data_IF_629456470921
#
_entry.id   IF_629456470921
#
_cell.length_a   1.000
_cell.length_b   1.000
_cell.length_c   1.000
_cell.angle_alpha   90.00
_cell.angle_beta   90.00
_cell.angle_gamma   90.00
#
_symmetry.space_group_name_H-M   'P 1'
#
loop_
_entity.id
_entity.type
_entity.pdbx_description
1 polymer ?
#
# COMPACT_ATOMS: atom_id res chain seq x y z
N UNK A 1 -7.92 18.84 12.40
CA UNK A 1 -7.13 20.05 13.29
C UNK A 1 -6.94 21.33 12.54
N UNK A 2 -7.42 22.42 12.87
CA UNK A 2 -7.41 23.73 12.29
C UNK A 2 -5.80 24.50 13.09
N UNK A 3 -5.80 25.70 12.70
CA UNK A 3 -4.98 26.04 13.57
C UNK A 3 -4.94 26.59 14.94
N UNK A 4 -6.19 26.69 15.12
CA UNK A 4 -6.43 27.22 16.16
C UNK A 4 -5.95 25.96 17.15
N UNK A 5 -6.36 24.80 16.91
CA UNK A 5 -5.85 23.51 17.69
C UNK A 5 -4.39 23.47 17.85
N UNK A 6 -3.59 23.75 17.12
CA UNK A 6 -1.87 23.78 17.01
C UNK A 6 -1.61 24.70 18.35
N UNK A 7 -2.23 25.86 18.35
CA UNK A 7 -2.02 26.91 19.09
C UNK A 7 -2.34 26.35 20.27
N UNK A 8 -3.25 26.12 21.03
CA UNK A 8 -3.80 25.46 21.91
C UNK A 8 -2.79 24.38 22.52
N UNK A 9 -2.40 23.44 21.11
CA UNK A 9 -1.24 22.45 21.41
C UNK A 9 -0.21 23.38 22.09
N UNK A 10 0.88 24.41 21.59
CA UNK A 10 1.73 25.22 22.03
C UNK A 10 1.47 25.97 23.33
N UNK A 11 -0.29 26.08 23.39
CA UNK A 11 -0.36 26.74 25.07
C UNK A 11 0.48 25.47 26.21
N UNK A 12 -0.53 24.21 26.07
CA UNK A 12 -0.53 22.94 26.84
C UNK A 12 0.87 22.59 27.16
N UNK A 13 1.98 23.07 26.22
CA UNK A 13 3.30 22.17 26.11
C UNK A 13 3.90 23.89 26.60
N UNK A 14 3.66 24.72 26.70
CA UNK A 14 4.66 25.33 27.32
C UNK A 14 4.06 25.79 29.07
N UNK A 15 2.29 25.17 29.49
CA UNK A 15 2.24 25.63 30.67
C UNK A 15 2.81 24.22 31.18
N UNK A 16 3.24 23.05 30.47
CA UNK A 16 3.65 21.61 31.09
C UNK A 16 5.39 21.74 30.78
N UNK A 17 5.76 22.87 30.69
CA UNK A 17 7.59 22.72 30.50
C UNK A 17 7.74 21.81 29.52
N UNK A 18 7.38 21.37 28.41
CA UNK A 18 7.40 20.22 27.28
C UNK A 18 8.35 21.12 26.21
N UNK A 19 9.99 20.42 26.01
CA UNK A 19 10.56 21.56 24.96
C UNK A 19 10.55 20.43 24.01
N UNK A 20 10.12 19.24 24.25
CA UNK A 20 10.38 18.25 22.89
C UNK A 20 9.40 17.41 22.59
N UNK A 21 8.78 17.60 21.29
CA UNK A 21 7.71 16.64 20.96
C UNK A 21 8.28 16.03 19.87
N UNK A 22 7.76 14.71 19.93
CA UNK A 22 8.09 13.39 18.81
C UNK A 22 6.72 13.43 18.09
N UNK A 23 6.77 13.71 16.73
CA UNK A 23 5.93 12.93 16.15
C UNK A 23 6.09 11.61 15.04
N UNK A 24 5.73 10.21 16.05
CA UNK A 24 5.91 9.00 15.07
C UNK A 24 5.12 8.52 14.19
N UNK A 25 5.16 8.22 12.98
CA UNK A 25 4.14 8.13 11.71
C UNK A 25 4.21 8.26 10.23
N UNK A 26 2.92 8.04 9.83
CA UNK A 26 2.71 8.18 8.57
C UNK A 26 2.96 9.80 8.06
N UNK A 27 2.44 9.98 6.57
CA UNK A 27 2.64 11.11 5.96
C UNK A 27 1.60 12.07 6.65
N UNK A 28 0.20 11.67 7.15
CA UNK A 28 -0.66 12.51 7.59
C UNK A 28 0.39 13.26 9.21
N UNK A 29 0.56 12.03 10.21
CA UNK A 29 1.92 13.01 11.02
C UNK A 29 2.82 13.71 11.36
N UNK A 30 3.46 13.58 9.70
CA UNK A 30 4.90 14.54 9.36
C UNK A 30 4.38 15.46 8.88
N UNK A 31 2.35 15.72 8.54
CA UNK A 31 1.98 16.87 8.12
C UNK A 31 1.68 17.53 9.53
N UNK A 32 1.00 17.32 10.53
CA UNK A 32 0.84 17.41 11.71
C UNK A 32 2.10 18.28 12.50
N UNK A 33 3.12 17.39 12.55
CA UNK A 33 4.46 17.85 12.84
C UNK A 33 4.54 19.16 12.20
N UNK A 34 4.89 19.26 10.93
CA UNK A 34 5.04 20.26 10.51
C UNK A 34 3.87 21.66 10.43
N UNK A 35 2.45 21.22 10.74
CA UNK A 35 1.82 22.27 10.89
C UNK A 35 1.86 22.97 12.31
N UNK A 36 2.09 21.84 13.17
CA UNK A 36 2.72 22.73 14.44
C UNK A 36 3.64 23.35 14.65
N UNK A 37 4.62 22.96 14.07
CA UNK A 37 6.31 23.87 13.76
C UNK A 37 5.79 25.25 13.32
N UNK A 38 4.88 25.74 12.31
CA UNK A 38 4.78 26.92 11.72
C UNK A 38 3.76 27.68 12.80
N UNK A 39 3.51 27.33 13.66
CA UNK A 39 2.35 27.86 14.79
C UNK A 39 3.55 28.25 16.21
N UNK A 40 4.73 27.82 15.91
CA UNK A 40 5.48 28.15 16.55
C UNK A 40 6.21 29.51 16.48
N UNK A 41 6.62 29.94 17.89
CA UNK A 41 6.82 31.64 17.48
C UNK A 41 8.63 31.49 17.28
N UNK A 42 9.63 31.89 16.58
CA UNK A 42 10.39 31.95 15.77
C UNK A 42 11.52 31.30 17.11
N UNK A 43 11.66 32.27 18.40
CA UNK A 43 12.18 32.18 19.64
C UNK A 43 11.85 31.15 20.50
N UNK A 44 11.10 30.29 20.56
CA UNK A 44 10.79 29.03 21.02
C UNK A 44 11.63 27.99 21.56
N UNK A 45 11.39 27.84 22.25
CA UNK A 45 12.18 26.57 23.64
C UNK A 45 12.16 25.34 22.80
N UNK A 46 10.58 25.07 22.63
CA UNK A 46 10.19 23.84 21.89
C UNK A 46 10.99 23.66 20.68
N UNK A 47 11.19 22.62 20.77
CA UNK A 47 11.61 21.57 19.46
C UNK A 47 11.11 20.16 18.93
N UNK A 48 10.34 20.41 17.76
CA UNK A 48 9.35 19.40 17.23
C UNK A 48 10.38 18.82 15.85
N UNK A 49 10.02 17.24 16.21
CA UNK A 49 10.56 16.27 15.31
C UNK A 49 9.99 15.42 14.64
N UNK A 50 9.65 15.00 13.83
CA UNK A 50 8.96 13.83 12.80
C UNK A 50 10.17 12.80 13.19
N UNK A 51 9.15 10.90 13.24
CA UNK A 51 9.87 10.22 12.78
C UNK A 51 8.79 9.04 12.12
N UNK A 52 9.43 9.15 10.74
CA UNK A 52 8.56 8.87 9.67
C UNK A 52 8.57 7.40 10.02
N UNK A 53 7.68 6.47 9.56
CA UNK A 53 7.23 5.39 9.20
C UNK A 53 5.77 5.38 9.09
N UNK A 54 5.88 4.01 7.60
CA UNK A 54 4.63 3.95 6.98
C UNK A 54 5.29 2.77 6.03
N UNK A 55 4.21 1.08 5.75
CA UNK A 55 4.28 0.76 4.55
C UNK A 55 4.47 0.88 3.36
N UNK A 56 3.63 2.37 3.46
CA UNK A 56 3.80 2.72 1.70
C UNK A 56 4.69 3.42 1.15
N UNK A 57 5.85 3.58 2.31
CA UNK A 57 7.02 4.05 1.71
C UNK A 57 7.18 5.05 0.35
N UNK A 58 6.03 6.06 0.94
CA UNK A 58 5.72 7.13 0.41
C UNK A 58 6.02 8.64 0.78
N UNK A 59 7.01 8.57 1.53
CA UNK A 59 7.53 10.09 2.63
C UNK A 59 8.73 10.58 1.43
N UNK A 60 8.41 11.85 1.30
CA UNK A 60 9.74 12.17 0.15
C UNK A 60 11.07 12.41 0.60
N UNK A 61 12.01 12.70 0.44
CA UNK A 61 12.94 12.21 0.65
C UNK A 61 13.86 11.40 1.59
N UNK A 62 13.24 10.32 1.30
CA UNK A 62 13.99 9.09 1.99
C UNK A 62 13.49 7.82 0.99
N UNK A 63 14.93 7.12 0.58
CA UNK A 63 15.11 6.17 -0.12
C UNK A 63 13.84 4.51 0.38
N UNK A 64 13.93 4.91 2.30
CA UNK A 64 13.00 3.51 2.89
C UNK A 64 12.34 4.37 3.96
N UNK A 65 10.87 4.10 4.21
CA UNK A 65 10.47 3.97 5.33
C UNK A 65 10.39 2.60 6.56
N UNK A 66 10.49 3.05 7.86
CA UNK A 66 10.40 1.31 8.20
C UNK A 66 9.23 1.12 8.60
N UNK A 67 9.05 0.08 7.98
CA UNK A 67 7.97 -1.22 8.00
C UNK A 67 7.45 -1.38 6.41
N UNK A 68 8.13 -0.84 5.56
CA UNK A 68 7.88 -1.36 4.33
C UNK A 68 8.46 -2.34 3.98
N UNK A 69 10.12 -2.64 4.10
CA UNK A 69 11.30 -3.89 4.09
C UNK A 69 10.01 -4.92 4.74
N UNK A 70 9.28 -5.37 5.62
CA UNK A 70 8.53 -6.47 6.20
C UNK A 70 7.29 -6.18 5.40
N UNK A 71 6.39 -5.15 4.96
CA UNK A 71 5.52 -5.54 3.97
C UNK A 71 5.81 -6.18 2.50
N UNK A 72 7.11 -5.64 1.87
CA UNK A 72 7.47 -6.06 0.79
C UNK A 72 7.96 -7.34 1.13
N UNK A 73 8.74 -7.81 2.03
CA UNK A 73 8.70 -9.23 2.44
C UNK A 73 7.48 -10.04 2.40
N UNK A 74 6.31 -9.95 3.02
CA UNK A 74 5.21 -10.45 2.72
C UNK A 74 4.74 -10.73 1.74
N UNK A 75 4.49 -9.11 0.87
CA UNK A 75 3.67 -9.43 -0.15
C UNK A 75 4.79 -10.56 -1.91
N UNK A 76 5.81 -10.11 -1.47
CA UNK A 76 6.83 -11.26 -2.19
C UNK A 76 6.26 -12.43 -2.02
N UNK A 77 6.76 -12.93 -0.60
CA UNK A 77 6.09 -14.55 0.15
C UNK A 77 4.91 -15.04 -0.45
N UNK A 78 3.64 -14.16 -0.04
CA UNK A 78 2.30 -14.57 -0.43
C UNK A 78 2.30 -14.56 -1.77
N UNK A 79 2.80 -13.64 -2.53
CA UNK A 79 2.69 -14.09 -4.46
C UNK A 79 3.29 -15.47 -4.75
N UNK A 80 4.55 -15.75 -4.11
CA UNK A 80 5.28 -17.00 -4.19
C UNK A 80 4.62 -17.94 -3.73
N UNK A 81 3.71 -18.37 -2.90
CA UNK A 81 3.12 -19.09 -2.01
C UNK A 81 1.56 -19.28 -3.13
N UNK A 82 1.06 -18.47 -3.58
CA UNK A 82 -0.31 -18.11 -4.28
C UNK A 82 0.52 -18.96 -5.90
N UNK A 83 1.44 -18.64 -6.68
CA UNK A 83 2.13 -18.71 -7.34
C UNK A 83 2.08 -20.22 -7.37
N UNK A 84 3.13 -21.33 -6.26
CA UNK A 84 2.95 -22.50 -6.49
C UNK A 84 1.28 -23.18 -6.35
N UNK A 85 0.44 -22.57 -5.79
CA UNK A 85 -1.08 -23.09 -5.76
C UNK A 85 -1.48 -23.05 -7.55
N UNK A 86 -1.61 -21.79 -7.64
CA UNK A 86 -2.15 -21.35 -9.02
C UNK A 86 -1.60 -22.66 -9.94
N UNK A 87 0.40 -22.60 -9.80
CA UNK A 87 0.82 -23.67 -11.05
C UNK A 87 0.67 -24.83 -10.58
N UNK A 88 -0.53 -25.37 -9.41
CA UNK A 88 -0.44 -26.73 -9.38
C UNK A 88 -1.79 -27.54 -9.74
N UNK A 89 -2.39 -26.12 -9.57
CA UNK A 89 -4.21 -26.38 -10.14
C UNK A 89 -4.25 -25.18 -10.81
N UNK A 90 -4.37 -25.17 -12.47
CA UNK A 90 -4.19 -24.47 -13.62
C UNK A 90 -5.18 -24.10 -13.84
N UNK A 91 -6.37 -23.60 -13.45
CA UNK A 91 -7.65 -23.87 -13.67
C UNK A 91 -8.36 -22.19 -12.94
N UNK A 92 -7.48 -21.31 -13.09
CA UNK A 92 -8.25 -20.06 -12.23
C UNK A 92 -7.41 -18.76 -12.82
N UNK A 93 -7.88 -17.44 -12.21
CA UNK A 93 -7.16 -16.51 -12.38
C UNK A 93 -6.84 -16.05 -10.57
N UNK A 94 -6.01 -15.73 -10.08
CA UNK A 94 -6.16 -15.42 -8.94
C UNK A 94 -5.49 -13.52 -8.69
N UNK A 95 -6.37 -12.96 -8.26
CA UNK A 95 -5.93 -12.00 -7.95
C UNK A 95 -5.70 -11.28 -6.41
N UNK A 96 -4.31 -11.26 -6.63
CA UNK A 96 -3.65 -10.39 -5.22
C UNK A 96 -3.87 -9.07 -4.55
N UNK A 97 -4.67 -8.32 -3.74
CA UNK A 97 -4.93 -6.92 -3.42
C UNK A 97 -3.47 -6.28 -2.65
N UNK A 98 -3.01 -5.44 -3.02
CA UNK A 98 -1.69 -5.06 -2.14
C UNK A 98 -2.34 -3.59 -1.78
N UNK A 99 -1.82 -3.67 -0.22
CA UNK A 99 -1.88 -1.93 0.49
C UNK A 99 -1.17 -1.04 -0.26
N UNK A 100 -0.89 -0.12 -0.13
CA UNK A 100 0.02 1.42 -0.61
C UNK A 100 -1.08 1.84 -0.95
N UNK A 101 -2.22 2.24 -0.72
CA UNK A 101 -3.22 3.43 -1.30
C UNK A 101 -2.42 3.90 -2.85
N UNK A 102 -1.80 5.17 -3.04
CA UNK A 102 -1.01 5.56 -3.96
C UNK A 102 -0.14 5.76 -4.53
N UNK A 103 0.62 4.63 -3.65
CA UNK A 103 2.06 4.44 -3.65
C UNK A 103 2.28 2.41 -4.31
N UNK A 104 2.82 2.37 -5.05
CA UNK A 104 2.83 1.35 -5.76
C UNK A 104 3.73 0.10 -5.24
N UNK A 105 4.70 0.65 -4.13
CA UNK A 105 6.02 0.07 -3.93
C UNK A 105 5.67 -1.27 -3.08
N UNK A 106 4.77 -1.34 -2.37
CA UNK A 106 4.35 -2.76 -2.00
C UNK A 106 3.63 -3.91 -3.18
N UNK A 107 3.28 -3.07 -3.57
CA UNK A 107 2.46 -4.04 -5.64
C UNK A 107 3.83 -4.11 -6.23
N UNK A 108 4.68 -3.38 -6.34
CA UNK A 108 6.16 -3.19 -7.28
C UNK A 108 6.88 -4.58 -6.41
N UNK A 109 7.03 -4.90 -5.00
CA UNK A 109 7.83 -5.56 -4.50
C UNK A 109 7.02 -7.05 -4.69
N UNK A 110 6.16 -7.56 -5.39
CA UNK A 110 5.83 -9.06 -5.27
C UNK A 110 6.34 -9.48 -6.55
N UNK A 111 7.06 -8.84 -7.52
CA UNK A 111 8.25 -9.04 -8.23
C UNK A 111 9.21 -9.81 -8.06
N UNK A 112 9.67 -9.40 -6.56
CA UNK A 112 10.65 -10.37 -5.99
C UNK A 112 10.24 -11.88 -5.93
N UNK A 113 9.15 -11.72 -6.04
CA UNK A 113 8.59 -13.64 -5.82
C UNK A 113 9.00 -14.31 -6.86
N UNK A 114 9.42 -13.56 -8.33
CA UNK A 114 9.68 -14.28 -9.63
C UNK A 114 11.03 -14.84 -9.50
N UNK A 115 11.17 -15.81 -9.46
CA UNK A 115 12.59 -16.43 -9.84
C UNK A 115 13.15 -16.78 -10.95
N UNK A 116 12.25 -17.29 -11.67
CA UNK A 116 12.25 -18.04 -12.75
C UNK A 116 11.29 -17.60 -14.06
N UNK A 117 12.02 -17.49 -15.87
CA UNK A 117 10.50 -17.39 -16.29
C UNK A 117 8.81 -18.22 -16.02
N UNK A 118 7.82 -17.57 -16.35
CA UNK A 118 6.45 -18.26 -15.65
C UNK A 118 6.63 -17.83 -14.57
N UNK A 119 7.27 -17.69 -13.54
CA UNK A 119 6.85 -17.43 -12.11
C UNK A 119 5.86 -16.52 -11.82
N UNK A 120 5.01 -16.76 -10.96
CA UNK A 120 4.21 -15.58 -10.17
C UNK A 120 5.25 -14.47 -9.75
N UNK A 121 4.66 -13.06 -9.70
CA UNK A 121 3.46 -12.68 -10.24
C UNK A 121 3.95 -12.53 -11.79
N UNK A 122 2.34 -12.86 -12.60
CA UNK A 122 2.52 -12.77 -13.96
C UNK A 122 2.02 -11.40 -14.75
N UNK A 123 1.14 -10.22 -13.68
CA UNK A 123 1.02 -9.09 -14.17
C UNK A 123 0.73 -8.35 -12.77
N UNK A 124 1.09 -7.59 -12.87
CA UNK A 124 1.44 -6.34 -11.85
C UNK A 124 0.74 -4.76 -12.31
N UNK A 125 -0.20 -4.30 -11.61
CA UNK A 125 -1.13 -3.19 -11.75
C UNK A 125 -0.70 -2.36 -10.73
N UNK A 126 -0.08 -1.07 -10.81
CA UNK A 126 0.68 -0.13 -10.15
C UNK A 126 -0.11 1.07 -9.78
N UNK A 127 -0.75 1.72 -8.95
CA UNK A 127 -1.45 2.72 -8.77
C UNK A 127 -0.53 4.32 -9.53
N UNK A 128 0.37 4.45 -9.71
CA UNK A 128 0.64 5.35 -10.54
C UNK A 128 0.54 5.35 -12.26
N UNK A 129 -0.32 4.24 -13.24
CA UNK A 129 -0.53 4.21 -14.13
C UNK A 129 -1.69 3.84 -14.06
N UNK A 130 -2.50 4.69 -15.45
CA UNK A 130 -3.86 4.48 -15.29
C UNK A 130 -4.71 3.07 -15.52
N UNK A 131 -5.27 2.79 -15.41
CA UNK A 131 -6.26 1.04 -15.01
C UNK A 131 -7.28 1.55 -16.53
N UNK A 132 -6.64 0.23 -17.25
CA UNK A 132 -7.54 0.10 -18.41
C UNK A 132 -8.11 -1.35 -18.66
N UNK A 133 -9.60 -1.58 -18.80
CA UNK A 133 -9.81 -2.38 -18.00
C UNK A 133 -9.94 -3.59 -19.81
N UNK A 134 -9.85 -3.16 -20.80
CA UNK A 134 -9.65 -3.82 -22.06
C UNK A 134 -8.58 -4.19 -21.82
N UNK A 135 -6.99 -3.89 -21.53
CA UNK A 135 -5.70 -4.04 -21.62
C UNK A 135 -5.34 -5.29 -20.38
N UNK A 136 -6.27 -4.61 -19.58
CA UNK A 136 -6.42 -5.81 -18.07
C UNK A 136 -6.42 -7.14 -18.91
N UNK A 137 -8.19 -6.78 -19.52
CA UNK A 137 -8.60 -8.64 -19.80
C UNK A 137 -7.70 -8.86 -21.23
N UNK A 138 -7.06 -8.42 -22.16
CA UNK A 138 -6.09 -9.03 -22.92
C UNK A 138 -5.32 -9.93 -22.48
N UNK A 139 -4.54 -8.97 -21.62
CA UNK A 139 -3.51 -9.52 -20.46
C UNK A 139 -3.90 -10.49 -20.24
N UNK A 140 -4.64 -11.08 -19.31
CA UNK A 140 -5.22 -12.09 -18.47
C UNK A 140 -5.53 -13.24 -19.48
N UNK A 141 -6.15 -12.76 -20.55
CA UNK A 141 -6.98 -13.59 -21.53
C UNK A 141 -5.44 -14.88 -22.04
N UNK A 142 -4.49 -13.69 -22.55
CA UNK A 142 -3.35 -14.11 -23.22
C UNK A 142 -2.58 -15.04 -22.53
N UNK A 143 -2.39 -14.71 -21.36
CA UNK A 143 -1.28 -15.53 -20.02
C UNK A 143 -2.13 -16.66 -20.19
N UNK A 144 -3.84 -16.79 -19.53
CA UNK A 144 -4.66 -17.81 -19.31
C UNK A 144 -4.42 -18.90 -20.25
N UNK A 145 -5.00 -18.33 -21.60
CA UNK A 145 -4.52 -19.41 -22.77
C UNK A 145 -3.30 -20.00 -23.02
N UNK A 146 -2.23 -19.36 -22.44
CA UNK A 146 -0.80 -20.04 -22.35
C UNK A 146 -0.23 -20.68 -21.31
N UNK A 147 -0.66 -20.24 -20.07
CA UNK A 147 0.08 -21.24 -18.70
C UNK A 147 -1.28 -21.68 -18.02
N UNK A 148 -3.00 -21.69 -18.47
CA UNK A 148 -3.59 -22.44 -17.72
C UNK A 148 -4.27 -21.62 -16.41
N UNK A 149 -3.41 -21.18 -15.78
CA UNK A 149 -3.75 -20.30 -14.12
C UNK A 149 -2.83 -18.51 -14.33
N UNK A 150 -3.07 -18.10 -13.97
CA UNK A 150 -2.81 -16.39 -14.10
C UNK A 150 -2.75 -15.96 -12.58
N UNK A 151 -1.72 -15.43 -11.77
CA UNK A 151 -1.48 -14.43 -10.73
C UNK A 151 -1.31 -13.16 -11.14
N UNK A 152 -2.44 -12.07 -10.85
CA UNK A 152 -2.13 -10.94 -10.72
C UNK A 152 -1.83 -10.20 -9.68
N UNK A 153 -0.91 -9.30 -9.46
CA UNK A 153 -1.03 -8.48 -7.85
C UNK A 153 -1.12 -7.11 -8.24
N UNK A 154 -2.26 -6.38 -7.48
CA UNK A 154 -2.61 -5.08 -8.38
C UNK A 154 -3.15 -4.49 -6.67
N UNK A 155 -2.62 -3.12 -7.04
CA UNK A 155 -3.06 -2.15 -5.89
C UNK A 155 -4.36 -1.77 -5.18
N UNK A 156 -4.39 -1.87 -4.16
CA UNK A 156 -5.95 -1.37 -3.53
C UNK A 156 -6.21 0.08 -4.31
N UNK A 157 -5.05 0.89 -5.13
CA UNK A 157 -5.30 2.51 -5.24
C UNK A 157 -5.54 2.56 -6.71
N UNK A 158 -5.47 2.00 -7.31
CA UNK A 158 -6.01 1.82 -8.68
C UNK A 158 -6.68 2.77 -9.27
N UNK A 159 -6.55 3.53 -10.15
CA UNK A 159 -6.98 5.13 -11.06
C UNK A 159 -7.24 4.46 -12.58
N UNK A 160 -8.15 4.68 -13.10
CA UNK A 160 -8.60 5.06 -14.39
C UNK A 160 -7.65 6.32 -14.89
N UNK A 161 -7.98 6.48 -16.47
CA UNK A 161 -7.27 7.85 -16.79
C UNK A 161 -7.97 8.84 -16.55
N UNK A 162 -9.14 9.12 -15.98
CA UNK A 162 -9.25 10.61 -15.39
C UNK A 162 -8.79 10.59 -13.96
N UNK A 163 -8.00 9.90 -13.50
CA UNK A 163 -7.84 9.90 -12.06
C UNK A 163 -8.54 9.57 -10.92
N UNK A 164 -9.78 8.62 -11.48
CA UNK A 164 -10.62 8.48 -10.75
C UNK A 164 -10.79 6.58 -9.84
N UNK A 165 -10.24 6.47 -8.89
CA UNK A 165 -10.62 5.30 -8.46
C UNK A 165 -11.75 4.51 -8.94
N UNK A 166 -11.13 2.87 -9.40
CA UNK A 166 -11.53 2.11 -10.34
C UNK A 166 -12.43 1.30 -9.52
N UNK A 167 -12.78 1.01 -8.15
CA UNK A 167 -13.47 0.92 -6.94
C UNK A 167 -13.55 2.39 -6.81
N UNK A 168 -15.19 2.76 -6.67
CA UNK A 168 -15.50 4.02 -5.64
C UNK A 168 -15.04 3.52 -4.06
N UNK A 169 -14.26 4.89 -3.26
CA UNK A 169 -14.22 4.30 -1.83
C UNK A 169 -15.48 4.17 -1.25
N UNK A 170 -15.47 3.04 0.24
CA UNK A 170 -16.72 2.48 0.76
C UNK A 170 -16.80 4.09 1.37
N UNK A 171 -16.05 4.73 2.08
CA UNK A 171 -16.35 5.62 2.88
C UNK A 171 -15.27 6.55 3.12
N UNK A 172 -15.35 8.14 3.55
CA UNK A 172 -14.23 8.89 3.25
C UNK A 172 -14.41 10.02 4.59
N UNK A 173 -13.64 10.20 5.51
CA UNK A 173 -13.65 10.76 6.88
C UNK A 173 -12.24 11.13 6.86
N UNK A 174 -12.54 12.82 6.72
CA UNK A 174 -11.05 14.22 6.12
C UNK A 174 -9.93 13.80 5.56
N UNK A 175 -9.47 13.12 5.93
CA UNK A 175 -8.06 12.12 4.92
C UNK A 175 -7.65 11.24 5.35
N UNK A 176 -9.11 10.36 5.86
CA UNK A 176 -9.01 8.42 5.84
C UNK A 176 -10.23 8.38 4.84
N UNK A 177 -9.56 7.17 3.90
CA UNK A 177 -10.00 6.69 2.90
C UNK A 177 -10.04 5.23 3.36
N UNK A 178 -11.71 4.86 2.75
CA UNK A 178 -11.44 3.28 3.10
C UNK A 178 -11.49 2.83 1.81
N UNK A 179 -11.04 1.87 0.94
CA UNK A 179 -11.13 1.95 0.10
C UNK A 179 -11.82 0.93 -0.16
N UNK A 180 -12.53 0.90 -1.35
CA UNK A 180 -13.21 -0.76 -2.14
C UNK A 180 -12.29 -1.87 -2.62
N UNK A 181 -12.92 -2.58 -2.51
CA UNK A 181 -12.25 -4.41 -2.98
C UNK A 181 -11.84 -4.30 -4.65
N UNK A 182 -10.83 -3.68 -4.62
CA UNK A 182 -10.22 -3.72 -6.62
C UNK A 182 -10.21 -5.42 -6.75
N UNK A 183 -9.43 -6.03 -5.72
CA UNK A 183 -9.38 -7.60 -6.35
C UNK A 183 -10.52 -8.20 -6.58
N UNK A 184 -11.45 -8.03 -5.87
CA UNK A 184 -12.81 -8.50 -6.27
C UNK A 184 -13.69 -8.18 -7.03
N UNK A 185 -13.86 -6.60 -7.58
CA UNK A 185 -13.66 -6.04 -8.57
C UNK A 185 -13.05 -7.17 -10.01
N UNK A 186 -11.48 -6.88 -10.13
CA UNK A 186 -10.82 -7.02 -11.33
C UNK A 186 -11.87 -8.88 -11.18
N UNK A 187 -11.33 -9.91 -9.81
CA UNK A 187 -12.17 -11.11 -10.09
C UNK A 187 -13.15 -11.19 -10.94
N UNK A 188 -14.40 -10.32 -10.61
CA UNK A 188 -15.69 -10.11 -11.41
C UNK A 188 -15.57 -9.66 -12.63
N UNK A 189 -14.58 -9.07 -13.20
CA UNK A 189 -14.30 -8.86 -14.50
C UNK A 189 -13.79 -9.73 -15.15
N UNK A 190 -13.23 -10.75 -14.86
CA UNK A 190 -12.53 -11.73 -15.49
C UNK A 190 -13.37 -12.83 -15.65
N UNK A 191 -14.67 -13.08 -14.24
CA UNK A 191 -15.55 -13.82 -14.43
C UNK A 191 -16.46 -13.83 -15.90
N UNK A 192 -16.88 -12.00 -15.49
CA UNK A 192 -18.29 -12.05 -16.26
C UNK A 192 -17.77 -11.61 -17.91
N UNK A 193 -16.15 -11.47 -17.98
CA UNK A 193 -16.06 -10.87 -19.34
C UNK A 193 -15.46 -11.76 -20.19
N UNK A 194 -14.57 -12.74 -19.49
CA UNK A 194 -13.82 -13.34 -20.03
C UNK A 194 -14.18 -15.45 -19.65
N UNK A 195 -15.29 -15.11 -19.04
CA UNK A 195 -15.65 -17.17 -18.57
C UNK A 195 -15.20 -17.40 -17.59
N UNK A 196 -13.87 -17.19 -17.19
CA UNK A 196 -12.34 -17.74 -16.73
C UNK A 196 -13.18 -17.73 -15.15
N UNK A 197 -12.58 -18.81 -14.61
CA UNK A 197 -13.19 -18.52 -12.98
C UNK A 197 -11.72 -18.05 -12.50
N UNK A 198 -11.95 -17.15 -11.60
CA UNK A 198 -11.60 -15.96 -11.07
C UNK A 198 -11.86 -16.02 -9.36
N UNK A 199 -10.58 -15.27 -8.62
CA UNK A 199 -10.45 -14.98 -7.42
C UNK A 199 -10.05 -13.92 -6.54
N UNK A 200 -10.07 -13.64 -5.83
CA UNK A 200 -9.38 -12.48 -5.11
C UNK A 200 -8.69 -12.97 -3.90
N UNK A 201 -7.77 -12.18 -3.27
CA UNK A 201 -7.05 -12.31 -1.69
C UNK A 201 -6.77 -10.96 -1.76
N UNK A 202 -6.79 -10.64 -0.25
CA UNK A 202 -7.06 -9.39 0.25
C UNK A 202 -6.10 -9.80 1.41
N UNK A 203 -5.08 -9.58 1.80
CA UNK A 203 -4.31 -9.60 3.06
C UNK A 203 -4.49 -8.41 3.98
N UNK A 204 -4.73 -7.81 3.27
CA UNK A 204 -4.92 -6.19 4.51
C UNK A 204 -4.18 -6.19 5.29
N UNK A 205 -4.42 -6.39 6.88
CA UNK A 205 -3.69 -6.44 7.80
C UNK A 205 -2.38 -7.16 7.84
N UNK A 206 -2.84 -8.90 7.67
CA UNK A 206 -1.72 -9.74 7.73
C UNK A 206 -0.62 -8.94 7.59
N UNK A 207 -0.63 -8.37 5.93
CA UNK A 207 0.45 -7.80 5.19
C UNK A 207 1.40 -7.17 6.22
N UNK A 208 1.18 -6.03 7.06
CA UNK A 208 1.56 -5.17 7.80
C UNK A 208 2.16 -5.61 9.23
N UNK A 209 0.99 -6.64 9.67
CA UNK A 209 1.74 -7.07 10.93
C UNK A 209 2.00 -8.66 11.37
N UNK A 210 2.50 -9.24 10.23
CA UNK A 210 3.81 -10.54 10.05
C UNK A 210 4.69 -10.56 10.62
N UNK A 211 4.57 -10.82 12.02
CA UNK A 211 5.75 -11.37 12.91
C UNK A 211 6.62 -12.32 12.17
N UNK A 212 6.76 -13.33 11.47
CA UNK A 212 7.49 -14.51 11.07
C UNK A 212 8.09 -13.52 9.78
N UNK A 213 7.28 -12.52 8.93
CA UNK A 213 8.30 -12.16 7.70
C UNK A 213 8.96 -10.67 7.71
N UNK A 214 8.89 -10.27 9.31
CA UNK A 214 9.71 -8.80 9.24
C UNK A 214 10.76 -9.10 9.18
N UNK A 215 11.11 -7.68 8.38
CA UNK A 215 12.34 -7.01 8.08
C UNK A 215 13.05 -6.99 8.85
N UNK A 216 14.87 -7.44 8.64
CA UNK A 216 15.65 -7.22 9.70
C UNK A 216 16.05 -5.67 9.69
N UNK A 217 16.04 -4.62 8.60
CA UNK A 217 16.21 -3.50 8.13
C UNK A 217 15.09 -2.61 9.18
N UNK A 218 13.72 -3.04 9.07
CA UNK A 218 12.82 -2.40 10.03
C UNK A 218 12.73 -2.90 11.21
N UNK A 219 13.14 -3.86 12.14
CA UNK A 219 13.89 -4.17 13.03
C UNK A 219 14.42 -3.38 13.86
N UNK A 220 16.05 -2.81 13.07
CA UNK A 220 16.64 -2.56 13.54
C UNK A 220 16.51 -1.05 13.84
N UNK A 221 16.05 -0.46 12.66
CA UNK A 221 15.14 0.80 12.77
C UNK A 221 14.21 1.11 13.94
N UNK A 222 13.89 0.01 14.23
CA UNK A 222 12.75 0.55 15.58
C UNK A 222 13.44 0.71 16.59
N UNK A 223 15.03 0.29 16.81
CA UNK A 223 15.33 0.12 18.15
C UNK A 223 16.07 1.77 18.53
#
# INVERSE_FOLDING_TARGET
>A
LEEEDYKAMVAIFRKHHIRYVLFNGGNGTMDACGKLVRVLDPDSDIRVAGIPKTIDNDIGITDHTPGYGSAARYIARTTAEIGADVKSLPIHVCILEAMGRNAGWITAASALARKKHGDAPHLIYLPERPFREEEFLADVKELYDRLGGVVVVASEGLKDESGKPIVPPIFQTGRSVYYGDVGAYLAELVIKKLGIKARSEKPGLCGRASISLQSPVDREEAV
#
